data_IF_477190916805
#
_entry.id   IF_477190916805
#
_cell.length_a   1.000
_cell.length_b   1.000
_cell.length_c   1.000
_cell.angle_alpha   90.00
_cell.angle_beta   90.00
_cell.angle_gamma   90.00
#
_symmetry.space_group_name_H-M   'P 1'
#
loop_
_entity.id
_entity.type
_entity.pdbx_description
1 polymer ?
#
# COMPACT_ATOMS: atom_id res chain seq x y z
N UNK A 1 -16.82 -12.05 13.89
CA UNK A 1 -18.04 -11.19 12.93
C UNK A 1 -17.53 -10.73 11.68
N UNK A 2 -17.92 -11.13 10.39
CA UNK A 2 -17.30 -10.76 9.41
C UNK A 2 -17.97 -9.32 8.87
N UNK A 3 -17.16 -8.65 8.96
CA UNK A 3 -17.06 -7.33 8.05
C UNK A 3 -16.74 -7.30 6.30
N UNK A 4 -17.30 -6.62 5.91
CA UNK A 4 -17.81 -6.26 4.76
C UNK A 4 -16.48 -4.99 4.16
N UNK A 5 -15.52 -4.99 3.73
CA UNK A 5 -14.58 -4.15 3.31
C UNK A 5 -14.49 -3.62 1.56
N UNK A 6 -14.88 -4.33 0.70
CA UNK A 6 -14.95 -3.76 -0.32
C UNK A 6 -14.66 -2.39 -0.55
N UNK A 7 -15.44 -1.59 -0.15
CA UNK A 7 -14.99 -0.31 -0.68
C UNK A 7 -14.42 0.38 0.50
N UNK A 8 -13.73 -0.61 1.52
CA UNK A 8 -12.34 0.23 2.46
C UNK A 8 -11.53 0.36 1.52
N UNK A 9 -10.70 2.06 1.61
CA UNK A 9 -9.64 1.97 1.02
C UNK A 9 -9.40 3.46 1.85
N UNK A 10 -7.78 3.49 2.13
CA UNK A 10 -6.78 4.43 2.32
C UNK A 10 -6.05 5.12 0.98
N UNK A 11 -6.10 6.63 0.84
CA UNK A 11 -5.07 6.78 -0.01
C UNK A 11 -4.48 8.07 0.57
N UNK A 12 -3.19 8.15 0.41
CA UNK A 12 -1.86 9.37 1.36
C UNK A 12 -0.70 10.09 0.24
N UNK A 13 -1.48 11.15 -0.11
CA UNK A 13 -0.74 11.76 -1.10
C UNK A 13 0.32 13.10 -0.17
N UNK A 14 1.52 12.56 -1.43
CA UNK A 14 2.33 13.72 -0.91
C UNK A 14 3.39 14.24 -2.21
N UNK A 15 3.83 15.26 -2.07
CA UNK A 15 4.48 15.85 -3.12
C UNK A 15 5.46 15.01 -4.10
N UNK A 16 5.35 15.50 -5.42
CA UNK A 16 5.90 15.15 -6.68
C UNK A 16 7.35 15.20 -6.32
N UNK A 17 8.29 14.08 -5.79
CA UNK A 17 9.31 14.69 -5.53
C UNK A 17 9.85 13.03 -5.85
N UNK A 18 11.28 13.34 -6.28
CA UNK A 18 12.42 12.01 -6.01
C UNK A 18 12.19 11.55 -5.19
N UNK A 19 12.65 10.13 -4.76
CA UNK A 19 12.41 9.05 -3.47
C UNK A 19 13.53 8.57 -3.40
N UNK A 20 14.18 7.25 -2.33
CA UNK A 20 15.37 6.35 -3.15
C UNK A 20 14.32 4.94 -2.62
N UNK A 21 15.33 4.20 -2.88
CA UNK A 21 14.35 3.06 -2.98
C UNK A 21 14.28 2.73 -1.42
N UNK A 22 15.69 2.89 -0.69
CA UNK A 22 15.71 2.83 1.22
C UNK A 22 14.74 4.15 1.71
N UNK A 23 14.39 4.54 1.05
CA UNK A 23 13.22 5.40 2.06
C UNK A 23 12.29 4.85 1.79
N UNK A 24 11.45 4.57 0.56
CA UNK A 24 10.42 3.86 0.18
C UNK A 24 10.46 2.22 1.20
N UNK A 25 11.29 1.54 0.82
CA UNK A 25 11.78 0.14 1.83
C UNK A 25 11.24 0.73 3.24
N UNK A 26 11.99 1.57 4.20
CA UNK A 26 11.82 2.12 5.46
C UNK A 26 10.33 2.25 5.44
N UNK A 27 9.49 3.28 4.62
CA UNK A 27 7.95 3.36 4.54
C UNK A 27 7.39 2.24 4.73
N UNK A 28 7.40 1.00 3.58
CA UNK A 28 6.46 -0.09 4.00
C UNK A 28 6.83 -0.65 5.10
N UNK A 29 8.10 -0.75 5.88
CA UNK A 29 8.19 -1.58 6.90
C UNK A 29 7.24 -1.17 8.19
N UNK A 30 7.62 0.36 7.69
CA UNK A 30 6.24 1.07 9.14
C UNK A 30 5.28 0.83 9.12
N UNK A 31 5.23 0.95 7.81
CA UNK A 31 3.57 1.18 7.37
C UNK A 31 2.67 -0.54 7.15
N UNK A 32 3.70 -1.42 7.02
CA UNK A 32 3.14 -3.02 7.49
C UNK A 32 3.15 -3.07 8.94
N UNK A 33 3.98 -2.50 9.80
CA UNK A 33 3.99 -2.96 11.18
C UNK A 33 2.64 -2.00 11.67
N UNK A 34 2.15 -0.74 11.24
CA UNK A 34 0.93 -0.03 11.76
C UNK A 34 -0.38 -1.05 11.22
N UNK A 35 -0.27 -1.65 9.64
CA UNK A 35 -1.34 -2.45 9.44
C UNK A 35 -0.85 -3.81 10.61
N UNK A 36 -0.53 -3.89 10.34
CA UNK A 36 -0.73 -5.89 11.85
C UNK A 36 -1.05 -5.49 12.86
N UNK A 37 -1.19 -3.80 13.30
CA UNK A 37 -1.46 -3.55 14.74
C UNK A 37 -3.02 -3.61 14.16
N UNK A 38 -3.04 -2.92 13.10
CA UNK A 38 -4.94 -1.72 13.21
C UNK A 38 -5.54 -3.53 12.44
N UNK A 39 -5.11 -4.45 11.68
CA UNK A 39 -5.60 -5.61 10.69
C UNK A 39 -4.96 -6.77 11.48
N UNK A 40 -5.20 -7.68 12.60
CA UNK A 40 -4.70 -8.71 13.00
C UNK A 40 -4.84 -10.16 11.97
N UNK A 41 -5.73 -9.98 11.48
CA UNK A 41 -6.01 -11.06 10.27
C UNK A 41 -4.63 -10.71 9.58
N UNK A 42 -3.98 -9.29 9.10
CA UNK A 42 -2.27 -9.37 8.41
C UNK A 42 -1.36 -10.14 8.88
N UNK A 43 -0.94 -11.05 8.23
CA UNK A 43 -0.13 -12.03 9.25
C UNK A 43 1.34 -12.04 8.82
N UNK A 44 1.84 -10.22 7.46
CA UNK A 44 3.22 -10.02 7.71
C UNK A 44 3.60 -10.40 6.35
N UNK A 45 2.92 -10.73 5.28
CA UNK A 45 3.79 -11.04 4.41
C UNK A 45 3.35 -10.75 2.97
N UNK A 46 3.90 -9.66 2.64
CA UNK A 46 3.59 -9.55 0.97
C UNK A 46 4.36 -10.36 -0.06
N UNK A 47 2.84 -10.63 -0.98
CA UNK A 47 3.02 -11.06 -2.33
C UNK A 47 3.84 -9.96 -3.35
N UNK A 48 4.32 -9.78 -4.18
CA UNK A 48 5.11 -8.67 -5.09
C UNK A 48 5.54 -9.78 -6.05
N UNK A 49 4.94 -9.40 -7.52
CA UNK A 49 4.76 -10.27 -8.26
C UNK A 49 4.48 -11.77 -8.06
N UNK A 50 5.35 -12.63 -7.72
CA UNK A 50 5.54 -14.03 -7.23
C UNK A 50 6.05 -14.33 -6.57
N UNK A 51 7.24 -13.44 -5.52
CA UNK A 51 7.71 -13.28 -4.27
C UNK A 51 6.91 -13.19 -3.02
N UNK A 52 7.39 -13.94 -2.01
CA UNK A 52 6.74 -13.84 -0.40
C UNK A 52 7.75 -13.11 -0.18
N UNK A 53 7.34 -11.71 0.62
CA UNK A 53 8.27 -10.60 1.26
C UNK A 53 8.04 -10.53 2.91
N UNK A 54 8.70 -10.86 3.49
CA UNK A 54 8.46 -10.75 5.10
C UNK A 54 8.30 -8.83 5.63
N UNK A 55 7.10 -8.67 5.94
CA UNK A 55 6.92 -6.85 5.87
C UNK A 55 8.05 -6.22 7.06
N UNK A 56 8.98 -7.23 7.60
CA UNK A 56 10.31 -6.74 8.57
C UNK A 56 11.52 -6.74 7.77
N UNK A 57 11.39 -7.61 7.08
CA UNK A 57 12.90 -7.36 5.83
C UNK A 57 13.13 -6.19 5.25
N UNK A 58 13.29 -5.33 5.91
CA UNK A 58 14.06 -3.78 4.96
C UNK A 58 15.00 -4.20 3.81
N UNK A 59 15.57 -5.03 3.93
CA UNK A 59 16.68 -5.43 3.37
C UNK A 59 16.23 -5.73 2.15
N UNK A 60 15.46 -6.56 1.61
CA UNK A 60 14.64 -7.45 0.88
C UNK A 60 13.88 -6.75 0.06
N UNK A 61 13.27 -5.38 0.81
CA UNK A 61 12.47 -4.16 0.20
C UNK A 61 13.30 -3.52 -0.65
N UNK A 62 14.46 -2.76 0.00
CA UNK A 62 15.27 -2.30 -0.73
C UNK A 62 15.53 -2.37 -2.12
N UNK A 63 15.89 -4.03 -2.35
CA UNK A 63 15.94 -4.55 -3.72
C UNK A 63 14.79 -4.35 -4.21
N UNK A 64 14.15 -5.17 -3.82
CA UNK A 64 12.34 -5.46 -4.77
C UNK A 64 11.66 -3.61 -5.53
N UNK A 65 11.90 -2.58 -4.40
CA UNK A 65 11.57 -1.38 -4.94
C UNK A 65 12.76 -0.61 -5.70
N UNK A 66 13.99 -1.51 -5.90
CA UNK A 66 14.92 -0.88 -6.31
C UNK A 66 15.07 -1.56 -7.90
N UNK A 67 13.97 -2.75 -7.90
CA UNK A 67 13.66 -3.82 -9.28
C UNK A 67 12.59 -3.33 -10.01
N UNK A 68 11.59 -2.20 -9.31
CA UNK A 68 9.96 -1.83 -9.56
C UNK A 68 10.33 -0.47 -10.30
N UNK A 69 11.25 -0.57 -11.63
CA UNK A 69 10.72 1.22 -12.25
C UNK A 69 9.65 1.79 -12.69
N UNK A 70 9.01 2.74 -12.42
CA UNK A 70 8.00 3.46 -13.06
C UNK A 70 8.23 3.15 -14.79
N UNK A 71 7.08 3.01 -15.82
CA UNK A 71 7.13 2.81 -17.09
C UNK A 71 5.86 3.65 -17.11
N UNK A 72 6.20 4.48 -18.28
CA UNK A 72 5.05 4.96 -19.32
C UNK A 72 5.68 4.39 -20.97
N UNK A 73 4.55 4.01 -20.86
CA UNK A 73 4.52 3.29 -22.74
C UNK A 73 5.12 2.37 -22.66
N UNK A 74 5.74 1.32 -21.77
CA UNK A 74 6.59 0.01 -21.49
C UNK A 74 7.78 0.50 -21.10
N UNK A 75 8.42 1.75 -21.56
CA UNK A 75 9.80 2.31 -21.27
C UNK A 75 9.77 3.07 -19.70
N UNK A 76 11.14 2.20 -19.66
CA UNK A 76 11.48 2.77 -17.83
C UNK A 76 11.57 4.44 -17.94
N UNK A 77 10.68 4.92 -17.09
CA UNK A 77 11.01 6.53 -16.87
C UNK A 77 12.22 6.77 -16.86
N UNK A 78 13.16 7.83 -17.05
CA UNK A 78 14.58 8.06 -17.28
C UNK A 78 14.34 8.79 -15.91
N UNK A 79 13.76 9.07 -15.29
CA UNK A 79 13.75 9.77 -13.64
C UNK A 79 12.86 8.80 -12.50
N UNK A 80 13.97 7.62 -12.20
CA UNK A 80 14.10 7.04 -10.92
C UNK A 80 13.15 7.45 -9.83
N UNK A 81 11.48 6.87 -10.71
CA UNK A 81 10.30 6.53 -9.82
C UNK A 81 10.07 4.72 -10.08
N UNK A 82 9.17 4.42 -8.74
CA UNK A 82 8.65 3.25 -8.62
C UNK A 82 7.61 3.00 -8.38
N UNK A 83 6.80 1.84 -9.27
CA UNK A 83 5.14 1.65 -9.18
C UNK A 83 5.04 -0.09 -8.34
N UNK A 84 4.93 0.09 -7.61
CA UNK A 84 4.52 -1.21 -6.40
C UNK A 84 3.19 -1.49 -6.26
N UNK A 85 2.69 -2.70 -6.49
CA UNK A 85 1.74 -3.39 -6.14
C UNK A 85 1.78 -5.32 -5.42
N UNK A 86 1.53 -4.57 -3.86
CA UNK A 86 1.60 -5.58 -3.00
C UNK A 86 0.44 -6.23 -2.76
N UNK A 87 0.47 -7.56 -2.75
CA UNK A 87 -1.29 -8.31 -2.29
C UNK A 87 -0.60 -9.17 -0.74
N UNK A 88 -1.34 -8.92 0.35
CA UNK A 88 -0.86 -10.02 1.29
C UNK A 88 -2.79 -10.74 1.26
N UNK A 89 -2.75 -12.53 1.24
CA UNK A 89 -3.48 -13.22 1.42
C UNK A 89 -4.35 -12.83 2.40
N UNK A 90 -5.74 -13.05 2.90
CA UNK A 90 -6.31 -13.02 4.04
C UNK A 90 -7.15 -14.66 4.35
N UNK A 91 -6.83 -14.62 5.51
CA UNK A 91 -8.07 -15.77 5.20
C UNK A 91 -9.35 -15.91 5.22
N UNK A 92 -10.14 -17.04 4.80
CA UNK A 92 -11.57 -16.33 3.72
C UNK A 92 -11.15 -16.26 2.54
N UNK A 93 -10.35 -15.64 2.23
CA UNK A 93 -9.98 -15.60 0.75
C UNK A 93 -9.76 -14.39 0.46
N UNK A 94 -10.35 -13.25 0.74
CA UNK A 94 -9.91 -12.06 0.44
C UNK A 94 -8.52 -11.80 0.85
N UNK A 95 -8.04 -10.32 0.39
CA UNK A 95 -6.55 -9.57 -0.07
C UNK A 95 -6.66 -8.71 0.42
N UNK A 96 -5.46 -8.35 1.25
CA UNK A 96 -5.32 -6.76 1.22
C UNK A 96 -4.51 -6.31 -0.24
N UNK A 97 -4.46 -5.39 -0.56
CA UNK A 97 -3.68 -4.88 -1.96
C UNK A 97 -3.51 -3.97 -1.24
N UNK A 98 -1.86 -3.08 -1.24
CA UNK A 98 -1.28 -2.13 -0.99
C UNK A 98 -0.85 -0.98 -2.67
N UNK A 99 -0.63 -0.46 -2.90
CA UNK A 99 -0.06 0.41 -3.63
C UNK A 99 1.08 1.21 -3.48
N UNK A 100 2.36 1.53 -4.36
CA UNK A 100 2.84 2.61 -4.24
C UNK A 100 3.43 3.08 -5.52
N UNK A 101 3.14 4.87 -5.57
CA UNK A 101 3.48 5.08 -7.15
C UNK A 101 4.49 6.35 -6.50
N UNK A 102 5.47 6.51 -7.04
CA UNK A 102 6.39 7.56 -6.39
C UNK A 102 7.50 7.98 -7.33
N UNK A 103 8.00 9.11 -7.46
CA UNK A 103 9.32 9.65 -7.74
C UNK A 103 9.27 9.64 -9.62
N UNK A 104 8.48 9.62 -10.13
CA UNK A 104 8.24 9.62 -12.13
C UNK A 104 8.55 11.49 -11.86
N UNK A 105 9.38 11.56 -12.83
CA UNK A 105 9.18 13.05 -13.57
C UNK A 105 7.96 13.19 -14.32
N UNK A 106 7.34 12.00 -14.55
CA UNK A 106 6.27 12.66 -15.46
C UNK A 106 4.78 12.87 -14.37
N UNK A 107 5.00 11.94 -13.41
CA UNK A 107 4.14 12.56 -12.05
C UNK A 107 4.11 14.36 -12.35
N UNK A 108 5.93 14.65 -12.02
CA UNK A 108 6.31 16.47 -11.96
C UNK A 108 5.54 16.92 -12.84
N UNK A 109 5.52 16.72 -13.95
CA UNK A 109 4.71 16.70 -15.42
C UNK A 109 3.27 17.09 -15.38
N UNK A 110 2.53 16.14 -15.19
CA UNK A 110 1.49 16.13 -14.89
C UNK A 110 0.77 16.57 -14.02
N UNK A 111 1.78 17.10 -12.38
CA UNK A 111 1.50 17.22 -11.51
C UNK A 111 0.72 16.25 -10.74
N UNK A 112 0.89 15.13 -11.16
CA UNK A 112 0.00 14.37 -9.84
C UNK A 112 1.29 13.71 -8.91
N UNK A 113 0.71 13.40 -7.57
CA UNK A 113 1.23 13.46 -6.66
C UNK A 113 1.77 12.37 -6.60
N UNK A 114 2.82 12.22 -5.55
CA UNK A 114 3.22 10.77 -4.90
C UNK A 114 2.31 10.09 -4.16
N UNK A 115 1.90 8.69 -4.65
CA UNK A 115 0.65 8.03 -3.96
C UNK A 115 1.08 6.84 -3.11
N UNK A 116 0.64 6.78 -1.97
CA UNK A 116 0.70 5.49 -1.04
C UNK A 116 -1.10 4.67 -0.81
N UNK A 117 -1.60 3.66 -1.38
CA UNK A 117 -2.96 3.39 -1.35
C UNK A 117 -2.79 2.02 -0.74
N UNK A 118 -4.04 1.73 0.18
CA UNK A 118 -4.40 0.22 0.63
C UNK A 118 -5.75 0.09 0.24
N UNK A 119 -6.33 -1.11 -0.18
CA UNK A 119 -7.98 -1.42 -0.44
C UNK A 119 -8.08 -2.75 0.14
N UNK A 120 -9.19 -3.65 0.02
CA UNK A 120 -9.62 -4.65 -0.05
C UNK A 120 -10.19 -5.30 -1.56
N UNK A 121 -9.54 -6.46 -1.66
CA UNK A 121 -9.97 -7.33 -2.51
C UNK A 121 -10.69 -8.48 -2.55
N UNK A 122 -12.15 -8.78 -3.24
CA UNK A 122 -12.72 -10.31 -3.06
C UNK A 122 -11.53 -11.65 -4.04
N UNK A 123 -11.74 -12.48 -3.42
CA UNK A 123 -10.85 -13.93 -4.67
C UNK A 123 -11.67 -14.09 -5.83
N UNK A 124 -12.59 -13.14 -5.62
CA UNK A 124 -13.57 -13.55 -7.37
C UNK A 124 -13.40 -12.15 -7.73
N UNK A 125 -13.83 -12.08 -8.88
CA UNK A 125 -14.65 -10.61 -8.96
C UNK A 125 -15.99 -10.84 -9.09
N UNK A 126 -16.67 -9.33 -8.58
CA UNK A 126 -18.00 -9.32 -8.13
C UNK A 126 -18.42 -9.96 -6.63
N UNK A 127 -17.69 -10.34 -5.99
CA UNK A 127 -17.83 -11.03 -4.95
C UNK A 127 -17.54 -9.64 -3.67
N UNK A 128 -17.72 -9.95 -2.47
CA UNK A 128 -18.11 -9.18 -1.54
C UNK A 128 -16.64 -9.34 -0.93
N UNK A 129 -15.51 -8.48 -0.54
CA UNK A 129 -14.39 -8.78 0.22
C UNK A 129 -15.14 -8.56 1.77
N UNK A 130 -14.89 -9.74 1.95
CA UNK A 130 -15.60 -9.90 3.73
C UNK A 130 -14.36 -10.83 4.20
N UNK A 131 -13.66 -9.86 5.96
CA UNK A 131 -12.62 -10.82 6.59
C UNK A 131 -13.44 -10.26 8.43
N UNK A 132 -12.80 -10.87 8.95
CA UNK A 132 -13.26 -11.40 10.57
C UNK A 132 -12.30 -10.15 11.24
N UNK A 133 -13.10 -8.97 11.45
CA UNK A 133 -12.58 -7.90 11.95
C UNK A 133 -12.95 -8.18 13.30
N UNK A 134 -12.59 -7.64 14.74
CA UNK A 134 -13.47 -7.17 15.62
C UNK A 134 -13.66 -5.23 15.18
N UNK A 135 -14.92 -5.53 15.97
CA UNK A 135 -15.79 -4.00 16.14
C UNK A 135 -14.55 -3.38 17.06
N UNK A 136 -14.09 -2.28 17.41
CA UNK A 136 -14.73 -1.59 15.88
C UNK A 136 -13.71 -0.95 15.31
N UNK A 137 -13.81 -1.81 13.77
CA UNK A 137 -12.72 -1.96 12.97
C UNK A 137 -12.60 -0.49 12.38
N UNK A 138 -13.70 -0.01 12.00
CA UNK A 138 -13.64 1.12 11.01
C UNK A 138 -13.04 2.31 11.72
N UNK A 139 -12.76 2.49 13.18
CA UNK A 139 -12.06 3.41 13.67
C UNK A 139 -10.49 2.96 13.66
N UNK A 140 -10.16 1.86 13.88
CA UNK A 140 -8.95 1.55 13.83
C UNK A 140 -8.26 1.55 12.22
N UNK A 141 -9.21 1.27 11.44
CA UNK A 141 -8.91 1.40 9.59
C UNK A 141 -8.41 3.16 9.97
N UNK A 142 -9.65 4.22 10.33
CA UNK A 142 -9.02 5.68 10.73
C UNK A 142 -7.90 5.63 11.10
N UNK A 143 -7.45 5.41 12.54
CA UNK A 143 -6.34 5.49 13.25
C UNK A 143 -4.92 5.00 12.04
N UNK A 144 -5.18 4.05 11.55
CA UNK A 144 -4.38 3.46 10.56
C UNK A 144 -3.75 4.84 9.17
N UNK A 145 -4.97 4.87 8.39
CA UNK A 145 -5.02 6.23 8.04
C UNK A 145 -4.36 7.30 8.49
N UNK A 146 -4.27 8.15 9.72
CA UNK A 146 -3.36 9.02 10.20
C UNK A 146 -2.24 8.86 10.64
N UNK A 147 -1.69 7.38 10.71
CA UNK A 147 -0.28 6.74 11.00
C UNK A 147 0.25 6.66 9.65
N UNK A 148 -0.44 6.21 8.76
CA UNK A 148 0.00 5.98 7.02
C UNK A 148 0.52 7.57 6.62
N UNK A 149 -0.60 8.81 7.09
CA UNK A 149 -0.03 9.67 6.51
C UNK A 149 1.21 10.55 7.19
N UNK A 150 1.06 10.08 8.45
CA UNK A 150 2.36 10.44 9.15
C UNK A 150 3.64 9.60 8.59
N UNK A 151 3.78 8.75 8.12
CA UNK A 151 4.71 7.64 8.08
C UNK A 151 5.19 8.24 6.60
N UNK A 152 4.00 8.69 5.90
CA UNK A 152 4.32 9.20 4.43
C UNK A 152 4.71 10.18 4.45
N UNK A 153 4.81 11.44 5.36
CA UNK A 153 4.64 12.52 5.05
C UNK A 153 4.07 13.33 4.28
N UNK A 154 2.43 12.98 3.85
CA UNK A 154 1.70 13.36 3.40
C UNK A 154 0.87 14.28 3.30
N UNK A 155 0.25 15.34 2.55
CA UNK A 155 -0.21 16.53 2.75
C UNK A 155 -1.64 16.37 2.83
N UNK A 156 -2.78 15.18 1.87
CA UNK A 156 -3.22 14.82 2.08
C UNK A 156 -3.82 13.37 2.72
N UNK A 157 -4.89 13.09 2.79
CA UNK A 157 -5.10 11.75 3.69
C UNK A 157 -6.61 11.40 3.02
N UNK A 158 -6.81 10.22 2.00
CA UNK A 158 -8.23 9.85 2.25
C UNK A 158 -9.02 8.73 2.39
N UNK A 159 -9.64 8.29 3.53
CA UNK A 159 -10.49 7.42 3.81
C UNK A 159 -11.66 7.11 3.74
N UNK A 160 -12.03 5.86 3.10
CA UNK A 160 -13.70 5.66 2.54
C UNK A 160 -13.89 4.33 3.08
N UNK A 161 -15.35 4.35 3.17
CA UNK A 161 -15.96 3.01 3.67
C UNK A 161 -16.95 2.28 2.69
N UNK A 162 -18.05 3.33 1.91
CA UNK A 162 -19.49 3.58 1.37
C UNK A 162 -19.17 2.25 0.87
#
# INVERSE_FOLDING_TARGET
>A
MQTNVTDWYLVADWDARPESADVIAARLVETSAAIKVALRVFDGIWTFHERNVDSADERSWSGLVASSPYKVDGVAEPARGFTLSLASAIPGGSMLHASVTAGAAFQTIINKPNEFAVNFRARRFGEAAEIDLPIPADERFRDLGLRIKDIWDASDLRVEFD
#
